data_IF_962498475297
#
_entry.id   IF_962498475297
#
_cell.length_a   1.000
_cell.length_b   1.000
_cell.length_c   1.000
_cell.angle_alpha   90.00
_cell.angle_beta   90.00
_cell.angle_gamma   90.00
#
_symmetry.space_group_name_H-M   'P 1'
#
loop_
_entity.id
_entity.type
_entity.pdbx_description
1 polymer ?
#
# COMPACT_ATOMS: atom_id res chain seq x y z
N UNK A 1 -22.65 11.84 -13.78
CA UNK A 1 -21.33 11.48 -14.48
C UNK A 1 -19.81 11.72 -13.60
N UNK A 2 -19.41 10.81 -13.50
CA UNK A 2 -17.67 10.51 -12.65
C UNK A 2 -17.22 11.39 -13.56
N UNK A 3 -16.55 12.37 -13.83
CA UNK A 3 -15.42 13.13 -14.17
C UNK A 3 -14.20 11.74 -14.89
N UNK A 4 -15.58 11.76 -16.26
CA UNK A 4 -14.63 11.13 -17.17
C UNK A 4 -13.34 11.75 -18.08
N UNK A 5 -13.20 13.29 -18.08
CA UNK A 5 -12.37 13.94 -18.36
C UNK A 5 -11.63 15.31 -17.62
N UNK A 6 -10.72 15.38 -17.27
CA UNK A 6 -10.82 16.67 -16.25
C UNK A 6 -9.84 17.53 -17.19
N UNK A 7 -9.66 19.06 -17.28
CA UNK A 7 -8.82 19.87 -17.51
C UNK A 7 -8.04 19.88 -16.67
N UNK A 8 -6.60 20.83 -16.64
CA UNK A 8 -5.50 20.82 -16.09
C UNK A 8 -5.96 21.88 -14.97
N UNK A 9 -6.13 23.23 -15.70
CA UNK A 9 -6.84 23.66 -14.79
C UNK A 9 -7.76 24.12 -13.71
N UNK A 10 -8.62 22.80 -13.79
CA UNK A 10 -9.30 22.65 -12.79
C UNK A 10 -8.90 21.54 -11.26
N UNK A 11 -7.39 21.00 -11.69
CA UNK A 11 -7.04 20.44 -10.74
C UNK A 11 -6.76 20.90 -9.53
N UNK A 12 -6.26 22.16 -9.38
CA UNK A 12 -6.33 22.96 -7.72
C UNK A 12 -7.56 23.20 -7.47
N UNK A 13 -8.31 23.44 -8.18
CA UNK A 13 -9.95 23.89 -7.67
C UNK A 13 -10.13 21.84 -6.72
N UNK A 14 -10.17 21.25 -8.11
CA UNK A 14 -10.63 19.65 -7.09
C UNK A 14 -9.84 19.58 -6.26
N UNK A 15 -8.51 19.84 -6.24
CA UNK A 15 -7.88 19.09 -4.75
C UNK A 15 -7.89 19.99 -3.92
N UNK A 16 -8.61 21.15 -4.03
CA UNK A 16 -8.77 21.84 -2.83
C UNK A 16 -9.97 21.80 -2.32
N UNK A 17 -10.98 21.25 -3.25
CA UNK A 17 -12.21 20.60 -2.79
C UNK A 17 -12.44 19.30 -2.01
N UNK A 18 -11.40 18.24 -2.57
CA UNK A 18 -11.03 17.06 -1.63
C UNK A 18 -10.27 17.31 -0.31
N UNK A 19 -9.56 18.20 -0.09
CA UNK A 19 -8.88 18.58 0.90
C UNK A 19 -9.53 18.91 1.81
N UNK A 20 -10.73 19.92 1.46
CA UNK A 20 -12.15 20.70 2.25
C UNK A 20 -12.84 19.77 2.68
N UNK A 21 -13.16 18.27 2.30
CA UNK A 21 -14.21 17.38 2.36
C UNK A 21 -13.76 16.30 3.48
N UNK A 22 -12.52 15.93 2.71
CA UNK A 22 -11.84 14.63 3.46
C UNK A 22 -11.13 15.03 4.57
N UNK A 23 -10.37 15.80 4.76
CA UNK A 23 -9.36 16.85 5.20
C UNK A 23 -8.12 16.47 5.02
N UNK A 24 -7.06 16.66 4.35
CA UNK A 24 -5.56 16.87 4.02
C UNK A 24 -4.86 15.86 5.11
N UNK A 25 -5.18 16.46 6.19
CA UNK A 25 -4.51 15.88 7.83
C UNK A 25 -4.18 14.17 7.61
N UNK A 26 -5.57 13.66 6.61
CA UNK A 26 -5.46 12.13 6.46
C UNK A 26 -4.73 11.41 5.76
N UNK A 27 -4.32 11.59 4.82
CA UNK A 27 -3.40 11.25 3.80
C UNK A 27 -1.84 12.17 4.33
N UNK A 28 -1.78 12.80 4.53
CA UNK A 28 -0.26 13.87 5.04
C UNK A 28 0.12 12.62 6.47
N UNK A 29 -0.86 12.54 7.04
CA UNK A 29 -0.31 12.04 8.69
C UNK A 29 -0.38 10.35 8.09
N UNK A 30 -1.10 9.82 6.98
CA UNK A 30 -0.48 8.42 6.39
C UNK A 30 0.76 8.31 6.18
N UNK A 31 1.44 9.38 5.16
CA UNK A 31 2.66 9.71 4.49
C UNK A 31 3.35 9.97 5.83
N UNK A 32 3.40 10.83 6.90
CA UNK A 32 4.29 10.98 8.31
C UNK A 32 4.86 9.58 8.53
N UNK A 33 3.47 8.79 8.90
CA UNK A 33 4.05 7.42 9.62
C UNK A 33 4.74 6.44 8.92
N UNK A 34 4.41 6.30 7.28
CA UNK A 34 5.01 5.72 6.42
C UNK A 34 6.27 6.14 6.47
N UNK A 35 7.31 7.24 6.27
CA UNK A 35 8.13 7.80 6.39
C UNK A 35 8.76 7.58 7.89
N UNK A 36 8.80 7.96 8.62
CA UNK A 36 8.78 7.40 10.10
C UNK A 36 9.45 5.69 10.19
N UNK A 37 8.30 4.74 9.79
CA UNK A 37 8.84 3.30 9.77
C UNK A 37 9.80 3.31 8.63
N UNK A 38 9.95 4.16 7.38
CA UNK A 38 11.35 4.07 6.34
C UNK A 38 12.64 4.48 6.64
N UNK A 39 12.27 5.59 7.75
CA UNK A 39 14.15 6.01 8.77
C UNK A 39 14.23 5.30 9.88
N UNK A 40 13.26 4.05 10.18
CA UNK A 40 13.73 3.09 11.18
C UNK A 40 13.96 1.53 10.73
N UNK A 41 13.23 1.63 9.15
CA UNK A 41 14.23 0.48 8.51
C UNK A 41 13.55 0.89 7.05
N UNK A 42 14.57 1.15 6.26
CA UNK A 42 15.00 1.75 4.57
C UNK A 42 14.28 0.94 3.95
N UNK A 43 14.60 -0.52 4.19
CA UNK A 43 13.92 -1.74 3.45
C UNK A 43 12.39 -1.73 3.17
N UNK A 44 11.99 -0.93 4.04
CA UNK A 44 10.26 -1.08 4.15
C UNK A 44 10.11 -0.11 2.73
N UNK A 45 10.96 0.95 2.45
CA UNK A 45 10.73 2.03 1.54
C UNK A 45 9.90 1.90 0.48
N UNK A 46 10.17 1.24 -0.47
CA UNK A 46 9.81 0.97 -1.67
C UNK A 46 8.20 0.21 -1.68
N UNK A 47 7.66 -0.75 -0.72
CA UNK A 47 7.28 -1.47 0.04
C UNK A 47 5.99 -0.57 0.51
N UNK A 48 6.42 0.37 1.49
CA UNK A 48 4.94 1.28 2.47
C UNK A 48 5.01 2.40 0.61
N UNK A 49 6.01 2.74 0.16
CA UNK A 49 5.58 3.94 -0.67
C UNK A 49 4.05 3.04 -1.94
N UNK A 50 4.50 2.44 -2.12
CA UNK A 50 3.71 1.43 -3.03
C UNK A 50 2.25 1.29 -2.87
N UNK A 51 2.13 0.62 -1.31
CA UNK A 51 0.87 0.65 -0.46
C UNK A 51 -0.11 1.06 0.04
N UNK A 52 0.64 2.71 0.32
CA UNK A 52 0.38 3.88 0.44
C UNK A 52 0.07 5.18 -0.75
N UNK A 53 0.50 4.67 -1.95
CA UNK A 53 0.71 5.50 -3.32
C UNK A 53 -0.51 6.04 -3.18
N UNK A 54 -1.89 6.67 -3.17
CA UNK A 54 -2.11 7.18 -3.54
C UNK A 54 -1.98 8.81 -2.72
N UNK A 55 -1.36 8.11 -1.33
CA UNK A 55 -1.27 9.14 -0.06
C UNK A 55 -0.43 10.23 -0.38
N UNK A 56 0.85 9.51 -0.76
CA UNK A 56 1.90 9.65 -1.48
C UNK A 56 2.01 10.62 -2.75
N UNK A 57 1.12 10.39 -3.38
CA UNK A 57 0.94 11.25 -4.67
C UNK A 57 -0.01 12.61 -4.95
N UNK A 58 -1.44 12.49 -3.58
CA UNK A 58 -1.74 13.19 -3.04
C UNK A 58 -1.16 14.39 -2.56
N UNK A 59 0.02 13.99 -1.62
CA UNK A 59 0.88 14.85 -0.90
C UNK A 59 2.07 15.54 -1.87
N UNK A 60 2.15 14.79 -3.07
CA UNK A 60 3.03 15.41 -4.33
C UNK A 60 2.27 16.47 -4.65
N UNK A 61 0.87 15.66 -4.73
CA UNK A 61 0.33 16.90 -5.24
C UNK A 61 -0.20 18.27 -5.05
N UNK A 62 -0.24 18.41 -3.82
CA UNK A 62 0.02 19.32 -2.97
C UNK A 62 1.12 20.30 -3.34
N UNK A 63 1.97 19.71 -3.41
CA UNK A 63 3.59 20.19 -3.35
C UNK A 63 3.59 20.85 -4.82
N UNK A 64 3.00 20.45 -5.67
CA UNK A 64 2.78 21.14 -7.25
C UNK A 64 1.70 21.97 -7.05
N UNK A 65 0.58 22.20 -6.89
CA UNK A 65 -0.42 22.95 -6.59
C UNK A 65 -0.42 24.29 -5.58
N UNK A 66 0.56 23.61 -4.81
CA UNK A 66 1.48 25.40 -3.84
C UNK A 66 2.27 25.94 -4.69
N UNK A 67 3.35 24.69 -5.17
CA UNK A 67 4.20 26.03 -5.62
C UNK A 67 3.96 26.24 -7.03
N UNK A 68 3.23 26.11 -8.09
CA UNK A 68 3.11 26.45 -9.69
C UNK A 68 1.55 26.84 -9.61
N UNK A 69 0.54 27.26 -8.42
CA UNK A 69 -0.41 27.54 -8.66
C UNK A 69 -2.18 26.58 -10.21
N UNK A 70 -1.24 25.70 -10.59
CA UNK A 70 -1.98 24.47 -11.35
C UNK A 70 -0.76 23.49 -11.75
N UNK A 71 -1.34 22.38 -12.34
CA UNK A 71 -0.65 21.25 -12.57
C UNK A 71 0.13 21.53 -14.14
N UNK A 72 1.17 21.73 -14.24
CA UNK A 72 2.20 21.36 -15.48
C UNK A 72 1.64 20.64 -16.65
N UNK A 73 1.65 20.96 -17.64
CA UNK A 73 1.25 19.59 -18.65
C UNK A 73 2.21 18.63 -18.50
N UNK A 74 3.39 18.38 -18.51
CA UNK A 74 4.65 17.58 -18.07
C UNK A 74 4.13 16.47 -17.09
N UNK A 75 3.95 17.26 -15.77
CA UNK A 75 3.10 16.56 -14.57
C UNK A 75 1.72 15.79 -14.89
N UNK A 76 0.74 16.14 -15.86
CA UNK A 76 -0.33 15.95 -15.68
C UNK A 76 -0.55 14.66 -15.97
N UNK A 77 0.81 13.72 -16.91
CA UNK A 77 0.58 12.37 -17.10
C UNK A 77 1.77 11.61 -16.54
N UNK A 78 2.12 12.32 -15.61
CA UNK A 78 2.93 11.65 -14.27
C UNK A 78 2.44 10.28 -13.29
N UNK A 79 3.04 9.18 -13.59
CA UNK A 79 2.42 7.90 -13.57
C UNK A 79 2.33 8.19 -11.73
N UNK A 80 3.30 8.98 -11.38
CA UNK A 80 2.92 9.72 -9.49
C UNK A 80 2.11 10.19 -9.47
N UNK A 81 0.99 10.99 -9.96
CA UNK A 81 0.59 12.21 -9.65
C UNK A 81 -0.81 11.78 -10.49
N UNK A 82 -1.11 10.89 -11.90
CA UNK A 82 -2.01 10.71 -12.51
C UNK A 82 -3.59 9.84 -11.57
N UNK A 83 -2.64 9.22 -10.79
CA UNK A 83 -3.70 8.00 -10.20
C UNK A 83 -4.43 8.91 -9.22
N UNK A 84 -3.32 9.88 -8.57
CA UNK A 84 -4.25 10.45 -8.07
C UNK A 84 -5.43 12.12 -8.04
N UNK A 85 -5.21 12.14 -9.35
CA UNK A 85 -6.11 13.01 -9.72
C UNK A 85 -7.26 11.98 -10.30
N UNK A 86 -7.04 10.88 -10.85
CA UNK A 86 -8.07 10.05 -10.77
C UNK A 86 -8.89 10.01 -9.49
N UNK A 87 -8.66 9.19 -8.65
CA UNK A 87 -9.03 9.40 -7.27
C UNK A 87 -9.78 10.52 -7.00
N UNK A 88 -9.53 12.02 -6.59
CA UNK A 88 -9.63 13.16 -6.52
C UNK A 88 -11.27 13.09 -7.14
N UNK A 89 -10.96 13.33 -8.47
CA UNK A 89 -12.24 13.04 -9.33
C UNK A 89 -13.18 12.25 -9.29
N UNK A 90 -13.24 10.64 -8.99
CA UNK A 90 -14.14 9.86 -8.27
C UNK A 90 -14.32 10.00 -7.05
N UNK A 91 -13.55 10.80 -6.30
CA UNK A 91 -14.49 10.53 -4.58
C UNK A 91 -15.16 12.01 -4.57
N UNK A 92 -14.76 12.88 -5.15
CA UNK A 92 -15.78 14.12 -5.57
C UNK A 92 -16.89 13.49 -6.40
N UNK A 93 -16.78 13.11 -7.60
CA UNK A 93 -18.29 12.69 -8.13
C UNK A 93 -19.08 12.10 -7.44
N UNK A 94 -19.04 11.24 -6.45
CA UNK A 94 -19.64 10.23 -5.09
C UNK A 94 -20.40 11.36 -4.39
N UNK A 95 -19.47 12.51 -3.92
CA UNK A 95 -19.90 13.32 -3.07
C UNK A 95 -21.11 13.98 -3.58
N UNK A 96 -20.89 14.58 -5.04
CA UNK A 96 -21.85 15.36 -5.40
C UNK A 96 -22.94 14.62 -6.02
N UNK A 97 -23.00 13.27 -5.62
CA UNK A 97 -24.28 12.33 -6.26
C UNK A 97 -25.07 12.18 -4.64
N UNK A 98 -24.31 11.51 -3.73
CA UNK A 98 -24.54 11.45 -2.19
C UNK A 98 -25.90 12.09 -1.62
N UNK A 99 -26.71 11.97 -1.08
CA UNK A 99 -27.39 12.31 -0.17
C UNK A 99 -26.63 12.62 0.97
N UNK A 100 -27.02 13.51 2.12
CA UNK A 100 -26.05 14.28 3.04
C UNK A 100 -25.48 12.92 3.96
N UNK A 101 -26.69 11.90 4.53
CA UNK A 101 -25.89 10.97 5.05
C UNK A 101 -25.23 10.01 4.76
N UNK A 102 -25.56 9.62 3.23
CA UNK A 102 -24.78 9.16 2.39
C UNK A 102 -22.91 9.66 2.20
N UNK A 103 -22.98 10.91 2.07
CA UNK A 103 -21.58 12.13 1.86
C UNK A 103 -21.24 11.35 3.01
N UNK A 104 -21.85 11.87 4.20
CA UNK A 104 -20.89 11.69 5.55
C UNK A 104 -20.31 10.28 5.57
N UNK A 105 -21.26 9.45 5.44
CA UNK A 105 -20.20 7.57 5.65
C UNK A 105 -19.70 7.82 4.59
N UNK A 106 -19.32 8.42 3.31
CA UNK A 106 -18.19 7.96 2.51
C UNK A 106 -16.80 8.77 3.18
N UNK A 107 -17.43 10.06 3.06
CA UNK A 107 -15.53 10.36 3.63
C UNK A 107 -15.38 9.97 5.02
N UNK A 108 -16.21 9.50 5.84
CA UNK A 108 -15.50 8.67 7.11
C UNK A 108 -14.60 6.93 6.60
N UNK A 109 -15.58 6.63 5.66
CA UNK A 109 -14.92 5.30 5.16
C UNK A 109 -13.55 5.71 4.29
N UNK A 110 -13.54 6.89 3.37
CA UNK A 110 -12.11 7.49 2.80
C UNK A 110 -11.41 7.84 3.40
N UNK A 111 -11.59 8.38 4.86
CA UNK A 111 -10.93 8.93 6.08
C UNK A 111 -10.54 7.78 6.41
N UNK A 112 -11.14 6.70 6.50
CA UNK A 112 -10.43 5.55 7.57
C UNK A 112 -9.38 4.87 6.74
N UNK A 113 -9.74 4.82 4.98
CA UNK A 113 -8.84 3.62 4.09
C UNK A 113 -7.29 4.70 4.35
N UNK A 114 -6.99 5.73 4.42
CA UNK A 114 -5.70 5.88 5.14
C UNK A 114 -5.25 5.04 5.70
N UNK A 115 -5.85 5.43 6.44
CA UNK A 115 -4.61 4.08 7.93
C UNK A 115 -4.35 2.91 7.64
N UNK A 116 -5.11 2.36 6.58
CA UNK A 116 -4.76 0.75 6.18
C UNK A 116 -4.72 0.70 5.00
N UNK A 117 -3.69 -0.15 4.09
CA UNK A 117 -3.53 0.05 2.62
C UNK A 117 -4.17 -0.83 2.10
N UNK A 118 -5.10 -1.82 2.82
CA UNK A 118 -5.97 -3.09 2.66
C UNK A 118 -7.11 -2.06 2.00
N UNK A 119 -7.74 -1.22 2.92
CA UNK A 119 -8.70 -0.51 2.88
C UNK A 119 -8.73 0.32 1.75
N UNK A 120 -7.69 1.21 1.51
CA UNK A 120 -7.15 1.73 0.56
C UNK A 120 -7.29 1.24 -1.12
N UNK A 121 -6.85 0.08 -1.04
CA UNK A 121 -6.95 -0.11 -2.35
C UNK A 121 -8.14 -0.87 -2.39
N UNK A 122 -9.22 -1.32 -1.48
CA UNK A 122 -10.40 -1.43 -1.39
C UNK A 122 -11.34 -0.53 -2.06
N UNK A 123 -11.01 0.29 -1.34
CA UNK A 123 -11.97 1.78 -1.96
C UNK A 123 -11.77 1.94 -3.30
N UNK A 124 -10.25 2.25 -3.83
CA UNK A 124 -9.71 2.16 -5.28
C UNK A 124 -10.66 1.06 -6.38
N UNK A 125 -10.41 0.05 -5.82
CA UNK A 125 -10.84 -0.95 -6.78
C UNK A 125 -12.72 -0.65 -6.93
N UNK A 126 -13.54 -0.41 -5.77
CA UNK A 126 -14.76 -0.08 -6.08
C UNK A 126 -14.74 1.25 -6.92
N UNK A 127 -13.94 2.83 -6.73
CA UNK A 127 -13.94 3.73 -7.36
C UNK A 127 -13.93 3.20 -8.98
N UNK A 128 -13.03 2.18 -9.27
CA UNK A 128 -12.44 2.19 -10.75
C UNK A 128 -13.90 1.03 -11.29
N UNK A 129 -14.28 0.22 -10.18
CA UNK A 129 -15.35 -0.10 -10.52
C UNK A 129 -16.87 0.58 -11.07
N UNK A 130 -16.83 1.38 -10.31
CA UNK A 130 -18.45 2.13 -10.24
C UNK A 130 -17.98 3.38 -11.53
N UNK A 131 -16.60 3.50 -11.71
CA UNK A 131 -16.04 4.52 -13.13
C UNK A 131 -16.59 3.66 -14.38
N UNK A 132 -15.90 2.42 -14.10
CA UNK A 132 -16.36 1.88 -14.85
C UNK A 132 -17.41 1.35 -15.76
N UNK A 133 -18.49 1.31 -14.83
CA UNK A 133 -19.83 0.96 -15.50
C UNK A 133 -20.64 2.60 -15.24
N UNK A 134 -20.49 3.82 -14.61
CA UNK A 134 -21.00 5.40 -15.10
C UNK A 134 -20.64 5.18 -16.55
N UNK A 135 -18.92 5.29 -17.23
CA UNK A 135 -18.29 5.65 -18.29
C UNK A 135 -19.47 4.83 -19.49
N UNK A 136 -20.55 3.75 -19.30
CA UNK A 136 -21.10 3.00 -19.92
C UNK A 136 -22.72 3.95 -20.00
N UNK A 137 -22.61 4.67 -19.16
CA UNK A 137 -23.84 5.20 -18.72
C UNK A 137 -25.01 4.54 -18.02
N UNK A 138 -24.76 3.90 -17.04
CA UNK A 138 -24.69 3.15 -16.60
C UNK A 138 -25.37 3.97 -14.93
N UNK A 139 -26.22 4.04 -14.22
CA UNK A 139 -26.00 4.34 -13.02
C UNK A 139 -25.84 3.60 -11.81
N UNK A 140 -24.99 3.95 -11.08
CA UNK A 140 -24.22 3.50 -9.65
C UNK A 140 -24.66 3.75 -8.65
N UNK A 141 -25.16 3.16 -7.48
CA UNK A 141 -25.66 3.42 -6.73
C UNK A 141 -24.48 2.66 -5.60
N UNK A 142 -24.07 3.36 -4.21
CA UNK A 142 -23.35 2.62 -2.84
C UNK A 142 -24.07 2.36 -2.29
N UNK A 143 -24.13 0.91 -2.55
CA UNK A 143 -25.17 0.52 -1.49
C UNK A 143 -24.44 0.06 0.39
N UNK A 144 -23.02 -0.20 0.41
CA UNK A 144 -22.30 -0.32 1.54
C UNK A 144 -22.85 0.42 2.25
N UNK A 145 -22.63 1.43 1.48
CA UNK A 145 -22.73 3.03 2.55
C UNK A 145 -24.10 3.46 2.99
N UNK A 146 -25.43 2.68 2.08
CA UNK A 146 -26.65 3.27 2.47
C UNK A 146 -27.30 2.31 3.62
N UNK A 147 -26.95 1.09 3.38
CA UNK A 147 -27.89 -0.18 3.85
C UNK A 147 -27.28 -1.46 4.70
N UNK A 148 -25.99 -1.37 4.80
CA UNK A 148 -25.42 -2.49 5.41
C UNK A 148 -25.08 -3.94 4.72
N UNK A 149 -25.25 -3.86 3.03
CA UNK A 149 -25.65 -4.62 2.15
C UNK A 149 -24.44 -5.53 1.96
N UNK A 150 -24.75 -6.64 1.84
CA UNK A 150 -23.85 -7.66 1.29
C UNK A 150 -22.66 -6.86 -0.15
N UNK A 151 -23.37 -6.34 -0.48
CA UNK A 151 -22.37 -6.05 -2.28
C UNK A 151 -22.00 -4.20 -2.03
N UNK A 152 -20.65 -3.80 -2.55
CA UNK A 152 -20.28 -2.91 -2.47
C UNK A 152 -21.05 -1.61 -3.93
N UNK A 153 -21.29 -2.34 -4.78
CA UNK A 153 -22.07 -1.53 -5.52
C UNK A 153 -23.51 -2.34 -6.43
N UNK A 154 -24.39 -1.22 -6.29
CA UNK A 154 -25.54 -1.87 -7.16
C UNK A 154 -25.22 -0.58 -8.75
N UNK A 155 -25.70 -1.66 -9.61
CA UNK A 155 -25.61 -0.78 -10.96
C UNK A 155 -27.32 -1.11 -11.86
N UNK A 156 -27.38 0.19 -11.52
CA UNK A 156 -29.00 0.23 -12.00
C UNK A 156 -29.27 -0.02 -13.85
N UNK A 157 -30.11 -0.37 -13.86
CA UNK A 157 -30.96 -0.46 -15.30
C UNK A 157 -29.83 -1.63 -16.28
N UNK A 158 -29.49 -2.52 -15.60
CA UNK A 158 -29.06 -4.07 -15.65
C UNK A 158 -29.61 -5.28 -15.40
N UNK A 159 -30.78 -6.11 -16.05
CA UNK A 159 -32.04 -6.76 -15.10
C UNK A 159 -32.57 -5.84 -14.17
N UNK A 160 -33.83 -6.70 -14.01
CA UNK A 160 -35.39 -6.92 -13.48
C UNK A 160 -34.84 -5.80 -12.12
N UNK A 161 -33.74 -6.34 -11.15
CA UNK A 161 -33.17 -5.66 -9.83
C UNK A 161 -31.80 -5.01 -9.76
N UNK A 162 -31.12 -4.77 -10.94
CA UNK A 162 -30.12 -4.46 -10.96
C UNK A 162 -28.33 -5.19 -11.07
N UNK A 163 -27.82 -5.14 -11.09
CA UNK A 163 -26.41 -5.63 -11.12
C UNK A 163 -25.68 -5.87 -9.81
N UNK A 164 -25.56 -6.46 -8.79
CA UNK A 164 -25.13 -5.93 -7.64
C UNK A 164 -23.40 -6.63 -8.08
N UNK A 165 -22.06 -5.76 -7.53
CA UNK A 165 -21.40 -5.99 -8.23
C UNK A 165 -20.52 -5.79 -6.38
N UNK A 166 -19.51 -6.83 -6.13
CA UNK A 166 -18.81 -7.11 -4.71
C UNK A 166 -17.59 -6.91 -5.58
N UNK A 167 -16.45 -5.96 -4.79
CA UNK A 167 -14.73 -5.72 -5.36
C UNK A 167 -14.18 -6.42 -4.40
N UNK A 168 -13.85 -7.29 -4.65
CA UNK A 168 -12.29 -7.54 -3.80
C UNK A 168 -11.24 -7.55 -4.59
N UNK A 169 -10.22 -6.87 -3.89
CA UNK A 169 -8.40 -6.78 -3.74
C UNK A 169 -8.08 -8.18 -3.62
N UNK A 170 -7.30 -8.47 -3.80
CA UNK A 170 -6.01 -9.34 -3.33
C UNK A 170 -4.65 -8.95 -3.19
N UNK A 171 -4.45 -9.11 -1.63
CA UNK A 171 -3.43 -8.44 -1.67
C UNK A 171 -2.25 -9.40 -2.09
N UNK A 172 -0.92 -8.89 -1.98
CA UNK A 172 0.60 -9.92 -3.17
C UNK A 172 0.62 -10.77 -1.63
N UNK A 173 0.32 -10.73 -0.81
CA UNK A 173 0.31 -11.50 0.26
C UNK A 173 -0.94 -12.63 0.75
N UNK A 174 -1.67 -13.22 -0.35
CA UNK A 174 -2.53 -13.94 0.01
C UNK A 174 -1.96 -15.04 -0.44
N UNK A 175 -2.15 -16.09 0.80
CA UNK A 175 -1.85 -17.47 0.35
C UNK A 175 -0.15 -17.31 0.52
N UNK A 176 0.51 -16.37 0.38
CA UNK A 176 2.04 -16.35 1.05
C UNK A 176 1.89 -16.78 2.62
N UNK A 177 2.88 -17.84 3.12
CA UNK A 177 3.22 -18.02 4.55
C UNK A 177 3.67 -17.26 4.92
N UNK A 178 4.80 -16.20 4.40
CA UNK A 178 5.56 -15.26 5.20
C UNK A 178 5.45 -13.99 4.26
N UNK A 179 4.50 -13.00 4.57
CA UNK A 179 4.22 -11.66 4.03
C UNK A 179 5.09 -10.68 3.94
N UNK A 180 5.13 -9.87 2.54
CA UNK A 180 6.47 -8.87 2.45
C UNK A 180 6.67 -8.37 3.32
N UNK A 181 5.75 -7.87 3.92
CA UNK A 181 6.50 -6.77 5.17
C UNK A 181 7.12 -7.33 6.39
N UNK A 182 6.54 -8.70 7.03
CA UNK A 182 7.53 -9.10 7.53
C UNK A 182 8.83 -9.34 7.61
N UNK A 183 8.81 -10.17 6.25
CA UNK A 183 10.38 -10.35 5.64
C UNK A 183 11.34 -9.43 5.52
N UNK A 184 10.75 -8.02 5.07
CA UNK A 184 11.24 -6.82 5.45
C UNK A 184 11.69 -6.39 6.15
N UNK A 185 10.97 -6.52 7.21
CA UNK A 185 11.22 -6.07 8.67
C UNK A 185 12.38 -6.91 9.81
N UNK A 186 12.28 -8.22 9.16
CA UNK A 186 13.24 -9.24 9.32
C UNK A 186 14.56 -8.95 8.99
N UNK A 187 14.44 -8.31 7.73
CA UNK A 187 15.64 -8.23 7.07
C UNK A 187 16.09 -7.02 7.59
N UNK A 188 15.87 -5.78 7.79
CA UNK A 188 15.89 -4.78 8.71
C UNK A 188 16.67 -5.21 10.17
N UNK A 189 16.22 -5.89 10.79
CA UNK A 189 16.54 -6.37 11.58
C UNK A 189 17.61 -7.07 11.77
N UNK A 190 18.27 -7.96 10.95
CA UNK A 190 19.00 -9.06 10.75
C UNK A 190 20.32 -8.03 10.20
N UNK A 191 20.23 -7.03 9.36
CA UNK A 191 21.26 -6.25 8.58
C UNK A 191 22.12 -5.12 9.00
N UNK A 192 21.22 -4.81 10.63
CA UNK A 192 22.04 -4.05 11.66
C UNK A 192 23.47 -4.65 11.84
N UNK A 193 23.12 -5.77 12.41
CA UNK A 193 24.28 -7.08 12.80
C UNK A 193 24.81 -7.63 11.66
N UNK A 194 24.68 -7.73 10.43
CA UNK A 194 25.34 -8.64 9.45
C UNK A 194 26.28 -7.33 8.37
N UNK A 195 25.54 -5.89 8.51
CA UNK A 195 26.36 -5.35 7.43
C UNK A 195 27.77 -5.12 8.03
N UNK A 196 28.53 -4.95 8.37
CA UNK A 196 29.89 -5.09 8.99
C UNK A 196 30.71 -6.08 8.27
N UNK A 197 29.92 -7.17 9.26
CA UNK A 197 30.62 -8.14 8.16
C UNK A 197 30.59 -8.75 6.32
N UNK A 198 29.39 -8.25 5.99
CA UNK A 198 29.17 -8.14 4.95
C UNK A 198 30.28 -7.49 3.98
N UNK A 199 30.23 -5.91 4.72
CA UNK A 199 31.46 -5.23 3.98
C UNK A 199 32.98 -6.11 4.01
N UNK A 200 32.83 -6.60 4.79
CA UNK A 200 34.65 -7.28 5.11
C UNK A 200 34.36 -8.65 4.03
N UNK A 201 33.56 -9.01 3.23
CA UNK A 201 33.43 -10.18 3.03
C UNK A 201 33.88 -9.76 1.41
N UNK A 202 34.76 -10.03 0.65
CA UNK A 202 35.00 -10.19 -0.80
C UNK A 202 33.84 -10.56 -1.82
N UNK A 203 33.58 -11.72 -1.64
CA UNK A 203 33.12 -12.33 -2.02
C UNK A 203 31.31 -12.18 -1.69
N UNK A 204 30.96 -11.43 -1.41
CA UNK A 204 29.75 -11.52 -0.95
C UNK A 204 29.46 -12.25 0.46
N UNK A 205 28.15 -12.27 0.96
CA UNK A 205 27.06 -13.29 2.03
C UNK A 205 26.08 -13.65 1.07
N UNK A 206 25.76 -14.97 0.84
CA UNK A 206 24.43 -15.63 0.69
C UNK A 206 23.80 -16.28 1.93
N UNK A 207 22.63 -15.72 2.60
CA UNK A 207 22.54 -16.48 3.30
C UNK A 207 20.46 -17.14 3.26
N UNK A 208 20.44 -18.27 3.48
CA UNK A 208 18.98 -18.76 3.26
C UNK A 208 18.67 -19.40 4.42
N UNK A 209 17.26 -18.62 5.12
CA UNK A 209 16.96 -18.77 5.95
C UNK A 209 15.60 -19.69 5.83
N UNK A 210 15.44 -21.06 6.49
CA UNK A 210 14.10 -21.77 6.27
C UNK A 210 13.25 -21.54 7.24
N UNK A 211 12.09 -20.97 6.83
CA UNK A 211 11.02 -20.75 8.54
C UNK A 211 9.56 -21.47 7.70
N UNK A 212 9.55 -22.90 8.92
CA UNK A 212 8.25 -24.02 8.42
C UNK A 212 7.03 -23.00 8.33
N UNK A 213 6.74 -22.04 9.15
CA UNK A 213 5.81 -21.76 9.84
C UNK A 213 5.61 -20.62 9.51
N UNK A 214 5.45 -19.17 10.00
CA UNK A 214 5.56 -17.89 10.08
C UNK A 214 6.90 -17.12 10.59
N UNK A 215 7.39 -15.86 10.11
CA UNK A 215 8.18 -14.86 10.82
C UNK A 215 7.15 -14.65 11.96
N UNK A 216 8.25 -14.57 13.17
CA UNK A 216 7.24 -14.06 14.51
C UNK A 216 6.91 -12.75 14.14
N UNK A 217 5.70 -12.42 15.08
CA UNK A 217 5.23 -11.10 14.63
C UNK A 217 5.66 -10.15 15.69
N UNK A 218 6.05 -10.91 16.54
CA UNK A 218 6.86 -9.88 17.75
C UNK A 218 7.82 -9.34 17.59
N UNK A 219 8.49 -8.10 17.84
CA UNK A 219 9.32 -7.34 17.42
C UNK A 219 10.56 -7.97 18.26
N UNK A 220 10.89 -8.31 19.46
CA UNK A 220 11.67 -8.82 20.64
C UNK A 220 12.32 -9.93 20.16
N UNK A 221 10.91 -10.87 19.29
CA UNK A 221 11.14 -12.44 19.10
C UNK A 221 12.14 -12.22 17.74
N UNK A 222 11.38 -11.18 16.74
CA UNK A 222 12.29 -11.16 15.52
C UNK A 222 13.59 -10.70 15.58
N UNK A 223 13.97 -9.59 16.18
CA UNK A 223 14.95 -9.38 16.75
C UNK A 223 15.51 -10.85 17.42
N UNK A 224 15.47 -11.26 18.33
CA UNK A 224 16.20 -12.62 18.69
C UNK A 224 16.36 -13.75 17.82
N UNK A 225 15.91 -13.33 16.73
CA UNK A 225 16.02 -14.88 15.44
C UNK A 225 17.04 -14.30 14.76
N UNK A 226 16.93 -12.95 14.64
CA UNK A 226 17.78 -12.10 14.16
C UNK A 226 19.55 -12.31 14.46
N UNK A 227 19.68 -12.27 15.78
CA UNK A 227 20.60 -12.13 16.84
C UNK A 227 21.07 -13.90 16.37
N UNK A 228 20.45 -14.77 16.42
CA UNK A 228 20.76 -16.34 16.40
C UNK A 228 21.32 -16.34 14.99
N UNK A 229 20.41 -16.23 14.12
CA UNK A 229 21.25 -15.78 12.39
C UNK A 229 22.74 -15.69 12.41
N UNK A 230 22.43 -14.25 13.12
CA UNK A 230 23.80 -13.40 12.83
C UNK A 230 25.03 -14.24 13.73
N UNK A 231 24.79 -15.01 14.46
CA UNK A 231 25.28 -15.74 15.32
C UNK A 231 26.22 -16.91 14.91
N UNK A 232 25.17 -17.89 13.90
CA UNK A 232 25.18 -19.06 13.24
C UNK A 232 26.42 -18.69 11.97
N UNK A 233 25.83 -16.65 11.67
CA UNK A 233 26.93 -16.56 10.33
C UNK A 233 28.56 -16.24 10.36
N UNK A 234 28.29 -16.02 11.84
CA UNK A 234 30.00 -15.86 12.54
C UNK A 234 30.69 -16.55 12.54
N UNK A 235 29.83 -18.46 13.00
CA UNK A 235 30.68 -19.56 13.27
C UNK A 235 30.62 -20.31 12.28
N UNK A 236 29.98 -19.67 11.31
CA UNK A 236 30.23 -20.91 9.80
C UNK A 236 29.45 -21.90 10.11
N UNK A 237 29.07 -21.99 10.91
CA UNK A 237 28.02 -23.49 11.18
C UNK A 237 26.76 -23.59 10.30
N UNK A 238 26.47 -23.96 9.19
CA UNK A 238 24.94 -24.67 9.07
C UNK A 238 24.60 -25.29 10.16
N UNK A 239 23.34 -24.81 10.45
CA UNK A 239 22.62 -26.01 11.61
C UNK A 239 21.59 -25.83 11.59
N UNK A 240 20.35 -26.62 12.55
CA UNK A 240 19.04 -26.23 12.83
C UNK A 240 19.09 -25.12 13.52
N UNK A 241 18.57 -23.92 13.51
CA UNK A 241 17.99 -23.16 14.71
C UNK A 241 17.39 -23.88 16.11
N UNK A 242 17.77 -24.17 17.13
CA UNK A 242 17.06 -24.53 18.19
C UNK A 242 16.26 -23.51 19.02
N UNK A 243 14.96 -24.27 19.18
CA UNK A 243 14.49 -23.67 19.88
C UNK A 243 12.62 -22.90 19.91
N UNK A 244 11.57 -23.33 19.89
CA UNK A 244 10.41 -22.83 20.19
C UNK A 244 9.64 -21.84 18.79
N UNK A 245 10.39 -21.74 18.17
CA UNK A 245 9.42 -20.79 16.97
C UNK A 245 10.19 -21.22 15.34
N UNK A 246 9.94 -22.57 15.21
CA UNK A 246 9.61 -23.09 14.16
C UNK A 246 10.64 -23.00 12.58
N UNK A 247 11.74 -22.33 13.32
CA UNK A 247 13.12 -21.93 12.31
C UNK A 247 13.78 -23.30 12.77
N UNK A 248 14.02 -24.48 11.14
CA UNK A 248 14.45 -25.17 11.02
C UNK A 248 15.71 -24.98 9.72
N UNK A 249 16.79 -24.89 9.81
CA UNK A 249 17.73 -24.69 8.80
C UNK A 249 18.33 -23.58 8.35
N UNK A 250 19.70 -23.09 8.76
CA UNK A 250 20.41 -21.62 8.02
C UNK A 250 21.50 -22.63 7.22
N UNK A 251 21.28 -22.75 5.81
CA UNK A 251 22.16 -22.96 4.86
C UNK A 251 23.01 -21.84 4.57
N UNK A 252 24.60 -21.67 5.15
CA UNK A 252 25.46 -21.02 4.58
C UNK A 252 26.26 -21.73 3.30
N UNK A 253 25.77 -21.43 2.21
CA UNK A 253 26.75 -21.51 0.53
C UNK A 253 27.64 -20.39 0.92
N UNK A 254 29.02 -20.32 1.27
CA UNK A 254 30.04 -19.60 0.75
C UNK A 254 30.15 -19.95 -0.66
N UNK A 255 30.22 -21.39 -1.26
CA UNK A 255 30.92 -21.66 -2.28
C UNK A 255 30.24 -21.37 -3.76
N UNK A 256 29.58 -21.05 -3.51
CA UNK A 256 28.64 -20.74 -4.85
C UNK A 256 29.21 -19.48 -5.85
N UNK A 257 29.74 -18.96 -4.99
CA UNK A 257 30.45 -17.63 -5.46
C UNK A 257 32.10 -17.73 -6.20
N UNK A 258 32.48 -18.48 -6.01
CA UNK A 258 33.68 -19.38 -7.01
C UNK A 258 33.77 -20.10 -7.83
N UNK A 259 32.39 -20.33 -8.34
CA UNK A 259 31.93 -20.91 -9.75
C UNK A 259 31.55 -19.71 -10.69
N UNK A 260 31.43 -18.52 -10.76
CA UNK A 260 31.31 -17.42 -11.23
C UNK A 260 32.53 -16.78 -11.46
N UNK A 261 33.46 -17.29 -12.07
CA UNK A 261 34.77 -16.87 -12.48
C UNK A 261 35.17 -17.32 -13.83
#
# INVERSE_FOLDING_TARGET
MPATQMMTAEVPGMYRRLASAIGAEHWQGAVARQEEAIRSNHFLGDYLRSEYAIAYQLDRLRGVVARFGTVPYEIYNDPDIFPSLAFTAQVLGVLERSTVKQAKAFVKRVRNAFSRSEELHGLRLELLAATHFARRGQHVAWHRVSNGGTFDLLVEGIGPSGLEVECKSISENKGRRIHRRDALEFWGALWRDVADIAQDLRSGLAVVLTVPYRLPTDVAQRAALAREVVARIVTGSGAALGGGAGVRGCALKSSILQKLK
#
